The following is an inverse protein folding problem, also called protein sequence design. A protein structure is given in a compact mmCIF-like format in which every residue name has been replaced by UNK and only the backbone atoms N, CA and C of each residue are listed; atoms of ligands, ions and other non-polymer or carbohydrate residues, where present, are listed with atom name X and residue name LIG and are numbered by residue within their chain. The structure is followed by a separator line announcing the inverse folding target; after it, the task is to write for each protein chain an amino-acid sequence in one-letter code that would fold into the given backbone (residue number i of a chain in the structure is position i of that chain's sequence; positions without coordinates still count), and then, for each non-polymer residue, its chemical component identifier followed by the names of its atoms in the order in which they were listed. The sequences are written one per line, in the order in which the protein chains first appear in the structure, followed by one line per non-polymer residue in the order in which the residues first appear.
data_IF_070499013809
#
_entry.id   IF_070499013809
#
_cell.length_a   1.000
_cell.length_b   1.000
_cell.length_c   1.000
_cell.angle_alpha   90.00
_cell.angle_beta   90.00
_cell.angle_gamma   90.00
#
_symmetry.space_group_name_H-M   'P 1'
#
loop_
_entity.id
_entity.type
_entity.pdbx_description
1 polymer ?
#
# COMPACT_ATOMS: atom_id res chain seq x y z
N UNK A 1 21.92 57.38 39.82
CA UNK A 1 22.92 57.52 39.02
C UNK A 1 22.57 56.57 38.41
N UNK A 2 22.95 56.83 37.02
CA UNK A 2 23.17 56.29 35.93
C UNK A 2 24.02 54.57 35.57
N UNK A 3 23.93 53.78 34.44
CA UNK A 3 24.86 53.23 33.96
C UNK A 3 24.53 51.41 34.37
N UNK A 4 24.22 50.55 33.29
CA UNK A 4 23.85 50.61 32.37
C UNK A 4 24.55 49.16 31.49
N UNK A 5 23.71 48.03 30.99
CA UNK A 5 23.91 48.12 29.85
C UNK A 5 23.68 46.48 29.47
N UNK A 6 22.78 46.70 28.34
CA UNK A 6 21.89 45.54 27.59
C UNK A 6 22.60 44.46 26.86
N UNK A 7 22.62 43.30 27.19
CA UNK A 7 23.22 42.00 26.17
C UNK A 7 21.96 40.97 26.06
N UNK A 8 20.74 41.38 24.95
CA UNK A 8 20.44 40.18 24.15
C UNK A 8 20.84 38.83 24.57
N UNK A 9 20.16 37.75 24.86
CA UNK A 9 20.39 36.32 24.02
C UNK A 9 19.16 35.80 24.13
N UNK A 10 18.76 35.58 22.84
CA UNK A 10 17.68 34.82 22.11
C UNK A 10 18.28 33.73 21.41
N UNK A 11 18.58 32.47 22.05
CA UNK A 11 18.88 31.47 21.14
C UNK A 11 18.22 30.05 22.15
N UNK A 12 17.61 29.32 21.55
CA UNK A 12 16.76 28.53 20.18
C UNK A 12 16.20 27.95 21.24
N UNK A 13 14.81 27.62 20.75
CA UNK A 13 13.96 26.97 21.07
C UNK A 13 14.07 25.51 20.12
N UNK A 14 15.27 24.67 20.84
CA UNK A 14 15.02 23.13 20.43
C UNK A 14 13.91 22.25 20.36
N UNK A 15 13.62 22.40 19.02
CA UNK A 15 12.31 21.28 18.78
C UNK A 15 12.73 20.22 18.73
N UNK A 16 12.69 19.44 19.70
CA UNK A 16 12.82 17.89 19.57
C UNK A 16 12.46 17.28 18.15
N UNK A 17 13.28 17.56 17.51
CA UNK A 17 13.14 16.59 16.44
C UNK A 17 12.79 15.02 16.77
N UNK A 18 11.23 14.97 16.58
CA UNK A 18 10.52 13.81 15.91
C UNK A 18 11.29 13.02 14.89
N UNK A 19 11.88 11.78 15.61
CA UNK A 19 12.95 10.74 14.71
C UNK A 19 12.03 10.90 13.07
N UNK A 20 12.41 11.78 12.17
CA UNK A 20 11.48 11.58 10.87
C UNK A 20 11.08 10.11 10.41
N UNK A 21 10.07 9.47 10.19
CA UNK A 21 10.09 8.27 9.49
C UNK A 21 10.67 8.72 8.51
N UNK A 22 11.92 8.08 7.75
CA UNK A 22 12.63 8.01 6.69
C UNK A 22 11.75 7.97 5.41
N UNK A 23 11.92 8.99 4.44
CA UNK A 23 10.54 8.69 3.54
C UNK A 23 10.99 7.93 2.64
N UNK A 24 10.34 6.81 2.57
CA UNK A 24 10.01 5.86 2.48
C UNK A 24 9.08 5.46 1.13
N UNK A 25 9.91 5.36 -0.24
CA UNK A 25 8.69 5.73 -1.38
C UNK A 25 8.52 3.75 -1.82
N UNK A 26 7.09 4.05 -0.68
CA UNK A 26 6.39 2.91 -0.63
C UNK A 26 4.68 3.07 -1.04
N UNK A 27 4.47 3.83 -1.85
CA UNK A 27 3.22 4.18 -1.76
C UNK A 27 2.59 4.32 -3.17
N UNK A 28 1.71 3.64 -3.68
CA UNK A 28 1.12 3.75 -4.88
C UNK A 28 -0.08 4.49 -5.27
N UNK A 29 -0.43 5.66 -6.13
CA UNK A 29 -1.60 5.72 -5.98
C UNK A 29 -1.90 5.91 -7.65
N UNK A 30 -3.38 5.27 -7.61
CA UNK A 30 -3.49 4.82 -9.16
C UNK A 30 -5.29 5.74 -9.17
N UNK A 31 -5.59 5.69 -10.53
CA UNK A 31 -6.98 6.53 -10.88
C UNK A 31 -7.91 5.00 -11.85
N UNK A 32 -8.59 5.14 -11.50
CA UNK A 32 -9.65 4.21 -12.74
C UNK A 32 -10.76 5.16 -13.09
N UNK A 33 -11.23 4.52 -14.32
CA UNK A 33 -12.03 4.99 -15.04
C UNK A 33 -13.29 4.21 -15.34
N UNK A 34 -12.83 2.61 -14.72
CA UNK A 34 -13.38 1.14 -15.40
C UNK A 34 -13.21 0.31 -14.21
N UNK A 35 -14.10 -0.32 -13.96
CA UNK A 35 -13.77 -1.35 -12.83
C UNK A 35 -12.73 -2.61 -13.42
N UNK A 36 -12.98 -2.55 -14.49
CA UNK A 36 -12.13 -3.52 -15.71
C UNK A 36 -10.29 -2.97 -15.36
N UNK A 37 -10.15 -3.39 -14.11
CA UNK A 37 -8.80 -3.16 -14.05
C UNK A 37 -8.13 -4.53 -13.24
N UNK A 38 -6.26 -5.08 -13.11
CA UNK A 38 -6.49 -5.85 -12.69
C UNK A 38 -4.96 -5.54 -12.64
N UNK A 39 -4.44 -5.46 -11.21
CA UNK A 39 -3.34 -5.04 -10.24
C UNK A 39 -2.64 -6.48 -10.20
N UNK A 40 -1.11 -6.35 -10.31
CA UNK A 40 -0.08 -7.34 -9.98
C UNK A 40 0.54 -6.66 -8.30
N UNK A 41 0.73 -7.22 -7.95
CA UNK A 41 1.41 -7.22 -6.51
C UNK A 41 3.16 -8.42 -6.79
N UNK A 42 4.12 -7.61 -6.43
CA UNK A 42 5.01 -8.44 -7.22
C UNK A 42 6.16 -8.38 -5.67
N UNK A 43 6.24 -8.99 -5.16
CA UNK A 43 7.76 -9.15 -3.79
C UNK A 43 9.18 -9.79 -4.65
N UNK A 44 9.89 -8.68 -4.74
CA UNK A 44 11.27 -8.83 -5.03
C UNK A 44 12.24 -9.05 -4.24
N UNK A 45 11.96 -10.30 -3.44
CA UNK A 45 12.55 -11.32 -2.12
C UNK A 45 13.78 -10.15 -1.84
N UNK A 46 14.82 -10.38 -0.95
CA UNK A 46 15.70 -9.63 -0.42
C UNK A 46 16.41 -11.21 -0.91
N UNK A 47 17.47 -10.50 -1.07
CA UNK A 47 18.80 -11.68 -0.92
C UNK A 47 18.67 -12.98 -0.11
N UNK A 48 18.32 -13.90 0.16
CA UNK A 48 17.98 -15.03 1.00
C UNK A 48 16.52 -15.21 1.92
N UNK A 49 15.59 -14.12 1.06
CA UNK A 49 14.43 -14.66 1.31
C UNK A 49 13.80 -15.67 0.93
N UNK A 50 12.79 -16.08 1.52
CA UNK A 50 12.37 -17.76 1.57
C UNK A 50 11.07 -17.76 2.58
N UNK A 51 10.20 -18.93 2.26
CA UNK A 51 8.70 -18.61 2.93
C UNK A 51 8.50 -19.14 4.42
N UNK A 52 10.09 -19.51 4.99
CA UNK A 52 10.20 -19.86 6.22
C UNK A 52 10.62 -18.63 7.05
N UNK A 53 10.86 -17.56 6.69
CA UNK A 53 11.65 -16.40 7.30
C UNK A 53 10.34 -15.39 7.02
N UNK A 54 9.45 -14.99 8.03
CA UNK A 54 8.31 -14.21 8.29
C UNK A 54 8.80 -12.65 7.86
N UNK A 55 10.03 -12.29 8.01
CA UNK A 55 10.25 -10.66 7.74
C UNK A 55 10.44 -10.49 6.61
N UNK A 56 10.39 -11.68 5.57
CA UNK A 56 10.41 -11.63 4.08
C UNK A 56 8.71 -11.43 3.64
N UNK A 57 7.59 -11.63 3.93
CA UNK A 57 6.58 -11.41 3.46
C UNK A 57 6.24 -9.87 3.54
N UNK A 58 5.52 -9.71 2.91
CA UNK A 58 5.21 -8.25 2.36
C UNK A 58 3.73 -7.79 2.45
N UNK A 59 3.15 -6.86 2.98
CA UNK A 59 1.80 -6.40 2.83
C UNK A 59 1.48 -5.67 1.51
N UNK A 60 0.41 -5.59 1.24
CA UNK A 60 -0.43 -4.92 -0.28
C UNK A 60 -1.44 -4.38 0.52
N UNK A 61 -1.28 -3.02 1.64
CA UNK A 61 -2.47 -2.02 2.07
C UNK A 61 -3.32 -1.41 1.24
N UNK A 62 -4.65 -1.92 0.50
CA UNK A 62 -4.93 -1.16 -0.39
C UNK A 62 -6.43 -0.66 0.38
N UNK A 63 -6.46 0.36 -0.29
CA UNK A 63 -7.36 1.61 0.17
C UNK A 63 -8.08 1.72 -1.22
N UNK A 64 -9.41 1.43 -1.38
CA UNK A 64 -10.27 2.49 -2.45
C UNK A 64 -11.19 3.10 -2.44
N UNK A 65 -11.31 4.11 -3.18
CA UNK A 65 -11.86 5.43 -2.77
C UNK A 65 -13.03 6.17 -4.08
N UNK A 66 -13.81 6.39 -3.74
CA UNK A 66 -14.89 7.41 -5.20
C UNK A 66 -15.23 8.00 -4.21
N UNK A 67 -15.42 9.42 -5.29
CA UNK A 67 -16.02 10.78 -5.07
C UNK A 67 -15.48 11.02 -3.65
N UNK A 68 -14.29 10.60 -3.54
CA UNK A 68 -13.57 11.00 -2.32
C UNK A 68 -13.93 10.50 -0.74
N UNK A 69 -14.95 9.67 -0.55
CA UNK A 69 -15.17 8.42 0.37
C UNK A 69 -14.27 8.08 0.04
N UNK A 70 -14.29 6.95 1.46
CA UNK A 70 -13.86 5.41 1.01
C UNK A 70 -14.42 4.32 1.17
N UNK A 71 -14.19 3.83 -0.07
CA UNK A 71 -15.55 2.59 -0.55
C UNK A 71 -14.99 1.23 0.21
N UNK A 72 -13.64 0.81 -0.15
CA UNK A 72 -13.13 -0.35 0.28
C UNK A 72 -11.64 -0.02 1.23
N UNK A 73 -11.50 -1.25 2.05
CA UNK A 73 -10.20 -1.24 2.70
C UNK A 73 -9.58 -2.78 2.91
N UNK A 74 -8.87 -3.10 2.91
CA UNK A 74 -7.77 -4.15 3.64
C UNK A 74 -6.64 -4.49 3.18
N UNK A 75 -5.69 -5.57 3.66
CA UNK A 75 -4.31 -5.80 3.05
C UNK A 75 -4.26 -7.59 2.42
N UNK A 76 -3.26 -7.18 1.94
CA UNK A 76 -2.77 -8.82 1.34
C UNK A 76 -1.89 -8.77 1.33
N UNK A 77 -1.34 -10.49 2.35
CA UNK A 77 -0.46 -10.86 2.40
C UNK A 77 0.54 -11.23 1.13
N UNK A 78 1.64 -10.72 0.72
CA UNK A 78 2.50 -11.59 -0.33
C UNK A 78 3.51 -11.97 0.04
N UNK A 79 3.58 -13.29 -0.37
CA UNK A 79 4.97 -14.61 -0.14
C UNK A 79 6.14 -13.70 -0.91
N UNK A 80 7.16 -14.16 -0.10
CA UNK A 80 8.39 -13.60 -0.72
C UNK A 80 9.17 -14.23 -2.32
N UNK A 81 9.56 -13.65 -2.76
CA UNK A 81 9.82 -13.85 -4.10
C UNK A 81 8.32 -14.20 -5.19
N UNK A 82 7.36 -13.97 -4.61
CA UNK A 82 6.01 -14.24 -4.89
C UNK A 82 5.13 -13.16 -5.77
N UNK A 83 3.76 -13.60 -5.88
CA UNK A 83 3.39 -12.37 -6.85
C UNK A 83 1.70 -12.44 -6.24
N UNK A 84 1.35 -11.67 -6.73
CA UNK A 84 -0.32 -11.59 -6.13
C UNK A 84 -1.50 -10.34 -7.39
N UNK A 85 -2.62 -11.17 -7.85
CA UNK A 85 -2.78 -10.56 -8.56
C UNK A 85 -4.51 -10.52 -8.15
N UNK A 86 -4.60 -8.91 -8.00
CA UNK A 86 -6.02 -8.70 -7.53
C UNK A 86 -6.93 -7.68 -9.03
N UNK A 87 -7.73 -8.47 -9.13
CA UNK A 87 -9.07 -8.01 -9.95
C UNK A 87 -10.02 -6.33 -9.26
N UNK A 88 -9.63 -5.50 -9.72
CA UNK A 88 -10.54 -4.63 -9.14
C UNK A 88 -11.98 -4.69 -8.98
N UNK A 89 -12.59 -5.77 -9.94
CA UNK A 89 -14.08 -5.14 -9.67
C UNK A 89 -14.34 -6.99 -8.44
N UNK A 90 -13.80 -7.90 -9.10
CA UNK A 90 -14.27 -8.86 -7.92
C UNK A 90 -13.63 -8.72 -6.56
N UNK A 91 -12.42 -8.66 -6.60
CA UNK A 91 -11.31 -8.62 -5.69
C UNK A 91 -11.27 -7.25 -4.51
N UNK A 92 -11.75 -6.03 -5.09
CA UNK A 92 -11.48 -4.68 -4.35
C UNK A 92 -12.85 -3.86 -4.08
N UNK A 93 -13.45 -3.79 -5.07
CA UNK A 93 -14.75 -2.93 -5.21
C UNK A 93 -16.13 -4.64 -5.18
N UNK A 94 -15.86 -5.21 -5.33
CA UNK A 94 -17.02 -6.29 -5.21
C UNK A 94 -18.08 -6.08 -4.09
N UNK A 95 -18.75 -5.20 -4.01
CA UNK A 95 -19.66 -5.52 -2.78
C UNK A 95 -20.89 -6.29 -2.73
N UNK A 96 -20.50 -7.80 -2.24
CA UNK A 96 -21.87 -8.60 -2.40
C UNK A 96 -23.13 -8.30 -1.65
N UNK A 97 -23.07 -7.59 -0.70
CA UNK A 97 -24.09 -6.64 0.34
C UNK A 97 -24.95 -5.63 -0.64
N UNK A 98 -24.30 -4.36 -1.30
CA UNK A 98 -24.89 -3.50 -1.73
C UNK A 98 -25.10 -3.67 -3.69
N UNK A 99 -24.01 -4.36 -4.09
CA UNK A 99 -24.16 -4.35 -5.27
C UNK A 99 -23.44 -3.17 -5.94
N UNK A 100 -23.23 -2.09 -5.04
CA UNK A 100 -23.23 -0.82 -5.81
C UNK A 100 -21.40 -1.37 -6.24
N UNK A 101 -21.21 -0.74 -7.94
CA UNK A 101 -19.61 -1.01 -8.35
C UNK A 101 -19.28 0.60 -8.32
N UNK A 102 -18.65 1.37 -8.23
CA UNK A 102 -18.08 2.21 -8.51
C UNK A 102 -17.80 2.87 -10.13
N UNK A 103 -17.85 3.40 -10.58
CA UNK A 103 -17.69 3.42 -12.40
C UNK A 103 -16.19 4.08 -12.07
N UNK A 104 -15.81 5.01 -11.49
CA UNK A 104 -14.88 5.88 -11.35
C UNK A 104 -13.77 5.85 -10.17
N UNK A 105 -12.66 5.73 -9.34
CA UNK A 105 -12.53 6.29 -8.37
C UNK A 105 -10.69 5.90 -8.44
N UNK A 106 -10.50 6.02 -7.34
CA UNK A 106 -8.67 5.47 -6.25
C UNK A 106 -8.45 4.89 -5.97
N UNK A 107 -7.34 3.80 -6.45
CA UNK A 107 -6.89 2.94 -5.59
C UNK A 107 -5.76 3.35 -5.18
N UNK A 108 -5.36 3.45 -3.84
CA UNK A 108 -3.87 3.82 -2.71
C UNK A 108 -3.73 2.44 -2.73
N UNK A 109 -2.17 2.16 -2.56
CA UNK A 109 -1.65 0.86 -1.71
C UNK A 109 -0.43 1.45 -1.15
N UNK A 110 -0.18 1.08 0.31
CA UNK A 110 1.01 1.19 0.89
C UNK A 110 1.49 -0.10 0.97
N UNK A 111 2.89 -0.04 0.85
CA UNK A 111 3.65 -1.32 1.31
C UNK A 111 4.47 -1.36 2.16
N UNK A 112 3.81 -2.15 3.04
CA UNK A 112 4.54 -2.36 4.43
C UNK A 112 5.21 -3.78 4.92
N UNK A 113 5.68 -4.00 5.68
CA UNK A 113 6.61 -5.69 6.00
C UNK A 113 5.38 -5.86 6.64
N UNK A 114 5.31 -7.33 7.05
CA UNK A 114 3.80 -7.87 7.55
C UNK A 114 5.06 -8.16 9.10
N UNK A 115 6.19 -8.51 9.46
CA UNK A 115 6.51 -8.23 10.94
C UNK A 115 5.86 -7.03 12.02
N UNK A 116 5.63 -6.21 11.69
CA UNK A 116 5.57 -5.26 12.45
C UNK A 116 3.70 -5.04 12.92
N UNK A 117 2.96 -5.12 11.95
CA UNK A 117 1.46 -4.84 12.09
C UNK A 117 0.33 -6.04 11.65
N UNK A 118 1.20 -7.30 11.31
CA UNK A 118 0.87 -9.13 10.78
C UNK A 118 0.14 -8.23 9.40
N UNK A 119 -0.07 -7.31 8.68
CA UNK A 119 -0.86 -6.82 7.71
C UNK A 119 -1.95 -5.93 7.82
N UNK A 120 -1.94 -5.39 8.90
CA UNK A 120 -3.07 -4.39 9.44
C UNK A 120 -3.17 -3.02 8.89
N UNK A 121 -4.17 -2.79 8.21
CA UNK A 121 -4.56 -1.48 7.39
C UNK A 121 -4.91 -0.15 8.18
N UNK A 122 -5.60 -0.58 9.47
CA UNK A 122 -5.86 0.30 10.28
C UNK A 122 -5.03 0.53 10.86
N UNK A 123 -3.43 0.16 10.85
CA UNK A 123 -2.33 0.40 11.87
C UNK A 123 -0.74 -0.10 10.45
N UNK A 124 -0.48 1.02 9.89
CA UNK A 124 0.28 0.85 8.91
C UNK A 124 2.14 0.79 9.30
N UNK A 125 2.65 -0.51 9.39
CA UNK A 125 3.73 -0.73 9.86
C UNK A 125 4.53 0.12 9.51
N UNK A 126 6.11 -0.66 9.13
CA UNK A 126 7.42 0.01 8.77
C UNK A 126 7.09 -0.41 7.24
N UNK A 127 7.44 0.34 6.14
CA UNK A 127 7.64 0.33 4.85
C UNK A 127 8.26 -1.02 3.89
N UNK A 128 7.96 -1.91 3.51
CA UNK A 128 8.58 -2.68 2.38
C UNK A 128 8.78 -2.13 1.19
N UNK A 129 10.65 -1.65 0.66
CA UNK A 129 10.99 -1.58 -0.48
C UNK A 129 10.40 -2.66 -1.64
N UNK A 130 10.51 -3.86 -1.50
CA UNK A 130 10.73 -4.93 -2.37
C UNK A 130 9.18 -5.16 -3.16
N UNK A 131 8.28 -4.90 -2.45
CA UNK A 131 7.12 -4.84 -3.10
C UNK A 131 6.85 -3.74 -3.98
N UNK A 132 6.36 -4.40 -5.19
CA UNK A 132 6.10 -3.57 -6.55
C UNK A 132 4.69 -3.87 -6.59
N UNK A 133 4.18 -2.64 -7.47
CA UNK A 133 2.68 -2.99 -8.23
C UNK A 133 2.99 -2.40 -9.53
N UNK A 134 2.04 -3.66 -10.58
CA UNK A 134 1.98 -3.26 -11.92
C UNK A 134 0.41 -3.15 -12.24
N UNK A 135 -0.05 -2.33 -13.29
CA UNK A 135 -1.07 -2.70 -13.63
C UNK A 135 -1.08 -3.41 -15.27
N UNK A 136 -2.26 -4.33 -15.64
CA UNK A 136 -2.16 -4.59 -17.09
C UNK A 136 -2.37 -3.51 -18.02
N UNK A 137 -2.17 -2.57 -19.25
CA UNK A 137 -2.39 -1.79 -20.13
C UNK A 137 -2.78 -2.33 -21.45
N UNK A 138 -3.97 -2.45 -21.34
CA UNK A 138 -4.33 -3.56 -22.58
C UNK A 138 -3.64 -4.60 -23.05
N UNK A 139 -3.06 -4.71 -24.12
CA UNK A 139 -2.73 -5.64 -25.47
C UNK A 139 -1.11 -6.66 -24.13
N UNK A 140 -1.20 -7.18 -23.28
CA UNK A 140 -0.20 -7.90 -22.18
C UNK A 140 1.16 -7.05 -21.96
N UNK A 141 0.72 -5.51 -21.67
CA UNK A 141 2.00 -4.99 -21.07
C UNK A 141 1.28 -3.97 -20.04
N UNK A 142 2.61 -4.51 -18.87
CA UNK A 142 2.59 -4.41 -17.19
C UNK A 142 3.30 -2.95 -17.34
N UNK A 143 2.51 -2.27 -16.50
CA UNK A 143 2.83 -0.55 -16.37
C UNK A 143 3.69 -0.59 -14.96
N UNK A 144 4.64 -0.80 -14.35
CA UNK A 144 5.30 -0.55 -13.59
C UNK A 144 4.63 0.65 -12.68
N UNK A 145 3.94 1.03 -11.43
CA UNK A 145 3.45 2.17 -10.79
C UNK A 145 4.95 2.71 -10.29
N UNK A 146 4.79 4.40 -10.29
CA UNK A 146 5.46 5.09 -9.59
C UNK A 146 5.72 4.71 -8.30
N UNK A 147 6.31 4.76 -7.49
CA UNK A 147 6.39 4.82 -6.17
C UNK A 147 6.45 6.34 -5.18
N UNK A 148 5.45 6.41 -4.82
CA UNK A 148 5.46 7.81 -4.16
C UNK A 148 5.91 7.66 -2.64
N UNK A 149 6.14 9.33 -1.92
CA UNK A 149 6.69 9.17 -0.24
C UNK A 149 4.85 9.39 0.22
N UNK A 150 4.80 8.32 0.82
CA UNK A 150 3.69 8.42 2.11
C UNK A 150 4.26 9.65 2.84
N UNK A 151 3.44 10.66 3.32
CA UNK A 151 3.46 11.50 4.19
C UNK A 151 2.59 11.33 5.35
N UNK A 152 3.37 11.49 6.25
CA UNK A 152 2.30 11.09 7.50
C UNK A 152 0.98 11.80 8.02
N UNK A 153 0.66 12.74 7.19
CA UNK A 153 -0.96 12.88 7.00
C UNK A 153 -1.72 11.96 6.36
N UNK A 154 -1.31 11.75 5.21
CA UNK A 154 -1.76 10.47 4.39
C UNK A 154 -1.83 9.03 4.99
N UNK A 155 -1.11 9.00 5.97
CA UNK A 155 -1.10 7.49 6.73
C UNK A 155 -2.13 7.64 7.75
N UNK A 156 -1.89 8.93 8.47
CA UNK A 156 -2.95 9.09 9.43
C UNK A 156 -4.57 9.09 9.12
N UNK A 157 -4.67 9.52 7.61
CA UNK A 157 -6.39 10.01 7.13
C UNK A 157 -6.39 8.07 6.52
N UNK A 158 -5.47 7.52 6.27
CA UNK A 158 -5.95 6.23 5.79
C UNK A 158 -6.16 4.87 6.73
N UNK A 159 -5.39 5.15 7.74
CA UNK A 159 -5.50 4.46 9.00
C UNK A 159 -6.98 4.56 9.17
N UNK A 160 -7.39 6.46 9.46
CA UNK A 160 -8.55 6.82 10.11
C UNK A 160 -9.65 5.91 9.42
N UNK A 161 -9.87 6.33 8.18
CA UNK A 161 -10.78 6.43 7.15
C UNK A 161 -10.67 4.69 7.06
N UNK A 162 -9.91 3.28 7.27
CA UNK A 162 -9.87 2.24 7.26
C UNK A 162 -10.45 1.85 8.46
N UNK A 163 -10.16 2.34 9.41
CA UNK A 163 -10.87 1.92 11.27
C UNK A 163 -12.63 2.37 10.75
N UNK A 164 -13.01 3.07 10.27
CA UNK A 164 -14.13 3.69 10.09
C UNK A 164 -15.07 2.64 9.42
N UNK A 165 -14.42 2.12 7.77
CA UNK A 165 -14.73 1.24 7.57
C UNK A 165 -15.45 -0.30 7.75
N UNK A 166 -14.44 -0.55 9.34
CA UNK A 166 -14.33 -2.05 9.81
C UNK A 166 -15.18 -1.44 10.92
N UNK A 167 -15.53 -0.44 11.40
CA UNK A 167 -16.75 -0.10 12.81
C UNK A 167 -17.83 0.17 12.57
N UNK A 168 -18.10 0.95 10.80
CA UNK A 168 -19.52 1.15 10.87
C UNK A 168 -20.35 0.29 9.96
N UNK A 169 -19.06 -0.66 9.28
CA UNK A 169 -20.09 -1.28 8.44
C UNK A 169 -19.71 -2.57 7.86
N UNK A 170 -19.67 -3.20 9.44
CA UNK A 170 -19.73 -4.32 9.15
C UNK A 170 -19.40 -5.95 8.60
N UNK A 171 -18.73 -5.45 7.85
CA UNK A 171 -17.91 -6.81 6.95
C UNK A 171 -18.40 -7.39 5.54
N UNK A 172 -18.72 -5.64 4.78
CA UNK A 172 -19.20 -5.96 3.40
C UNK A 172 -18.19 -5.18 2.26
N UNK A 173 -17.25 -4.80 3.19
CA UNK A 173 -16.27 -3.99 2.56
C UNK A 173 -14.60 -4.32 2.49
N UNK A 174 -14.44 -5.54 2.68
CA UNK A 174 -13.09 -6.13 2.98
C UNK A 174 -12.81 -6.85 1.54
N UNK A 175 -11.29 -6.12 0.80
CA UNK A 175 -10.64 -6.51 0.15
C UNK A 175 -10.41 -8.07 -0.22
N UNK A 176 -10.88 -8.97 -0.66
CA UNK A 176 -10.94 -9.98 -0.51
C UNK A 176 -9.66 -11.20 -0.65
N UNK A 177 -8.55 -10.20 -1.75
CA UNK A 177 -7.13 -10.69 -1.85
C UNK A 177 -6.99 -11.94 -2.69
N UNK A 178 -6.92 -12.02 -3.83
CA UNK A 178 -6.60 -13.40 -4.79
C UNK A 178 -5.60 -13.77 -4.48
N UNK A 179 -5.37 -15.39 -4.72
CA UNK A 179 -4.53 -16.42 -4.33
C UNK A 179 -3.20 -15.86 -4.59
N UNK A 180 -2.34 -16.05 -3.59
CA UNK A 180 -0.76 -15.58 -4.07
C UNK A 180 -0.32 -17.11 -4.94
N UNK A 181 0.30 -16.57 -5.81
CA UNK A 181 1.26 -17.43 -6.56
C UNK A 181 2.85 -17.65 -6.13
N UNK A 182 3.42 -19.09 -6.48
CA UNK A 182 4.75 -18.94 -5.99
C UNK A 182 5.07 -18.12 -7.27
N UNK A 183 6.36 -17.86 -7.18
CA UNK A 183 7.54 -17.30 -8.11
C UNK A 183 7.59 -18.23 -8.87
N UNK A 184 7.37 -17.43 -10.36
CA UNK A 184 7.74 -18.26 -11.61
C UNK A 184 9.65 -18.80 -11.44
N UNK A 185 9.71 -20.12 -11.85
CA UNK A 185 10.69 -20.74 -11.58
C UNK A 185 11.61 -19.85 -12.30
N UNK A 186 13.04 -19.22 -11.69
CA UNK A 186 13.73 -18.52 -12.53
C UNK A 186 13.81 -16.95 -12.42
N UNK A 187 12.41 -16.42 -11.57
CA UNK A 187 12.93 -15.04 -11.51
C UNK A 187 14.20 -14.29 -11.45
N UNK A 188 14.95 -13.65 -12.19
CA UNK A 188 15.79 -12.58 -11.86
C UNK A 188 15.44 -11.33 -11.82
N UNK A 189 14.80 -11.09 -11.16
CA UNK A 189 15.00 -9.92 -10.00
C UNK A 189 14.78 -8.80 -10.92
N UNK A 190 14.81 -8.31 -12.30
CA UNK A 190 14.70 -6.83 -12.71
C UNK A 190 13.94 -7.04 -14.11
N UNK A 191 12.94 -8.25 -14.34
CA UNK A 191 11.97 -7.98 -15.41
C UNK A 191 10.75 -7.94 -14.81
N UNK A 192 9.60 -7.72 -15.22
CA UNK A 192 8.28 -8.05 -15.09
C UNK A 192 7.95 -9.95 -15.64
N UNK A 193 7.45 -11.11 -15.13
CA UNK A 193 6.86 -12.10 -15.79
C UNK A 193 5.60 -11.89 -16.40
N UNK A 194 6.08 -12.17 -18.28
CA UNK A 194 5.15 -11.98 -18.61
C UNK A 194 4.59 -13.23 -18.55
N UNK A 195 3.08 -13.11 -17.47
CA UNK A 195 2.44 -14.50 -17.42
C UNK A 195 1.28 -14.71 -18.92
N UNK A 196 1.40 -16.07 -19.10
CA UNK A 196 0.25 -16.36 -20.03
C UNK A 196 -1.02 -16.95 -18.88
N UNK A 197 -2.00 -16.87 -18.97
CA UNK A 197 -3.10 -17.05 -18.23
C UNK A 197 -3.51 -18.42 -19.04
N UNK A 198 -4.30 -19.39 -18.01
CA UNK A 198 -5.14 -20.37 -17.95
C UNK A 198 -6.67 -19.90 -17.43
#
# INVERSE_FOLDING_TARGET
MLRGSIVAAVFAAALLLVPGKSMAQNFVVDHYTSADQLYTFVENGATGANEFNITSFACANIYVYSFQDIVACGSCLVSPNGSLEEDLDADLINHPVTGVRPPTGVVKVVFTSWNQNFCDPTALGATSANLKAFRAKGTSELELFDNNVLSAAEEARLNSDCTAVFTVLSGAFNVTCGPTDAPPKGYKGNNPPGYRGH
#
